data_IF_133449607831
#
_entry.id   IF_133449607831
#
_cell.length_a   1.000
_cell.length_b   1.000
_cell.length_c   1.000
_cell.angle_alpha   90.00
_cell.angle_beta   90.00
_cell.angle_gamma   90.00
#
_symmetry.space_group_name_H-M   'P 1'
#
loop_
_entity.id
_entity.type
_entity.pdbx_description
1 polymer ?
#
# COMPACT_ATOMS: atom_id res chain seq x y z
N UNK A 1 -1.15 -102.06 10.68
CA UNK A 1 -1.11 -101.00 10.14
C UNK A 1 -2.74 -100.28 10.66
N UNK A 2 -3.59 -101.08 10.53
CA UNK A 2 -5.26 -100.22 10.97
C UNK A 2 -5.12 -98.90 12.04
N UNK A 3 -4.54 -99.32 13.07
CA UNK A 3 -4.51 -98.52 14.35
C UNK A 3 -3.90 -97.26 13.80
N UNK A 4 -2.33 -96.64 13.04
CA UNK A 4 -1.91 -95.74 12.87
C UNK A 4 -2.59 -94.81 11.76
N UNK A 5 -3.22 -95.50 11.22
CA UNK A 5 -4.04 -94.42 10.19
C UNK A 5 -5.41 -94.08 10.79
N UNK A 6 -6.16 -94.08 11.82
CA UNK A 6 -6.51 -93.69 13.21
C UNK A 6 -6.09 -92.39 13.81
N UNK A 7 -5.06 -92.78 14.07
CA UNK A 7 -4.46 -91.20 15.20
C UNK A 7 -4.33 -90.44 14.24
N UNK A 8 -3.68 -90.47 12.98
CA UNK A 8 -3.03 -89.30 12.01
C UNK A 8 -4.62 -88.63 11.73
N UNK A 9 -5.74 -89.23 11.73
CA UNK A 9 -6.12 -88.90 11.30
C UNK A 9 -7.30 -87.75 12.69
N UNK A 10 -7.08 -88.18 13.31
CA UNK A 10 -7.79 -87.44 14.89
C UNK A 10 -6.70 -86.24 15.16
N UNK A 11 -5.34 -86.40 14.72
CA UNK A 11 -3.97 -85.27 14.58
C UNK A 11 -4.70 -84.18 13.83
N UNK A 12 -4.63 -84.61 12.28
CA UNK A 12 -5.08 -83.57 11.70
C UNK A 12 -6.87 -82.74 12.20
N UNK A 13 -7.46 -83.43 12.67
CA UNK A 13 -8.68 -83.03 12.79
C UNK A 13 -8.29 -81.34 14.12
N UNK A 14 -7.41 -82.28 15.43
CA UNK A 14 -7.30 -81.59 16.29
C UNK A 14 -6.45 -79.81 15.46
N UNK A 15 -5.81 -79.88 14.64
CA UNK A 15 -4.92 -79.10 13.88
C UNK A 15 -5.75 -78.46 13.07
N UNK A 16 -6.47 -78.78 12.36
CA UNK A 16 -7.80 -77.89 12.00
C UNK A 16 -8.77 -77.09 12.94
N UNK A 17 -8.90 -77.83 13.97
CA UNK A 17 -9.62 -76.89 14.41
C UNK A 17 -9.01 -75.43 15.59
N UNK A 18 -7.64 -75.91 15.77
CA UNK A 18 -7.09 -75.11 16.30
C UNK A 18 -6.47 -74.04 15.05
N UNK A 19 -6.24 -74.34 14.30
CA UNK A 19 -6.17 -73.39 12.83
C UNK A 19 -7.41 -72.47 12.56
N UNK A 20 -8.52 -73.06 12.76
CA UNK A 20 -9.72 -71.99 12.60
C UNK A 20 -10.12 -71.32 13.50
N UNK A 21 -9.70 -71.96 14.57
CA UNK A 21 -9.77 -70.73 16.04
C UNK A 21 -8.80 -69.66 15.90
N UNK A 22 -7.57 -69.60 15.41
CA UNK A 22 -6.91 -68.75 14.86
C UNK A 22 -6.87 -67.85 13.89
N UNK A 23 -7.50 -68.49 13.03
CA UNK A 23 -8.09 -67.35 11.64
C UNK A 23 -9.41 -66.63 11.96
N UNK A 24 -10.21 -67.05 13.28
CA UNK A 24 -11.02 -66.11 13.41
C UNK A 24 -10.73 -65.12 14.46
N UNK A 25 -9.89 -65.82 15.22
CA UNK A 25 -9.25 -64.74 16.10
C UNK A 25 -8.61 -63.56 15.66
N UNK A 26 -7.73 -63.79 14.49
CA UNK A 26 -6.82 -62.44 13.55
C UNK A 26 -7.81 -62.63 12.81
N UNK A 27 -9.20 -62.62 12.51
CA UNK A 27 -10.01 -61.55 11.38
C UNK A 27 -10.95 -61.06 12.66
N UNK A 28 -11.26 -61.11 13.43
CA UNK A 28 -11.88 -60.57 14.64
C UNK A 28 -10.83 -59.41 14.86
N UNK A 29 -9.12 -59.56 15.21
CA UNK A 29 -8.47 -58.90 15.66
C UNK A 29 -8.27 -58.00 13.69
N UNK A 30 -8.50 -57.96 12.46
CA UNK A 30 -7.91 -57.09 11.39
C UNK A 30 -9.53 -56.14 11.27
N UNK A 31 -10.63 -57.10 12.29
CA UNK A 31 -12.01 -55.99 12.09
C UNK A 31 -11.62 -54.76 12.81
N UNK A 32 -11.22 -55.08 14.23
CA UNK A 32 -11.27 -54.37 15.13
C UNK A 32 -10.22 -53.24 15.21
N UNK A 33 -9.32 -53.53 14.07
CA UNK A 33 -7.78 -52.87 13.92
C UNK A 33 -8.27 -51.69 12.74
N UNK A 34 -9.36 -52.16 11.95
CA UNK A 34 -10.51 -51.16 10.76
C UNK A 34 -11.32 -50.70 11.17
N UNK A 35 -11.82 -50.84 12.77
CA UNK A 35 -12.99 -49.88 13.35
C UNK A 35 -12.58 -48.61 13.65
N UNK A 36 -11.60 -49.26 14.77
CA UNK A 36 -10.93 -48.27 15.99
C UNK A 36 -10.96 -46.88 14.72
N UNK A 37 -9.88 -46.89 14.01
CA UNK A 37 -9.00 -45.45 13.95
C UNK A 37 -10.40 -44.79 12.61
N UNK A 38 -11.51 -45.75 12.35
CA UNK A 38 -12.86 -44.88 11.57
C UNK A 38 -13.74 -44.42 12.48
N UNK A 39 -13.78 -44.74 13.95
CA UNK A 39 -14.22 -44.11 14.68
C UNK A 39 -13.40 -42.95 15.29
N UNK A 40 -12.07 -42.76 15.44
CA UNK A 40 -11.59 -42.05 15.67
C UNK A 40 -11.49 -40.88 14.59
N UNK A 41 -11.45 -40.93 13.20
CA UNK A 41 -11.52 -40.17 12.10
C UNK A 41 -13.23 -39.35 12.41
N UNK A 42 -13.88 -40.31 12.70
CA UNK A 42 -15.40 -39.60 12.93
C UNK A 42 -15.84 -38.28 14.27
N UNK A 43 -14.98 -38.83 15.04
CA UNK A 43 -15.10 -38.03 16.17
C UNK A 43 -14.21 -36.36 15.82
N UNK A 44 -13.76 -36.71 15.36
CA UNK A 44 -12.91 -35.35 14.80
C UNK A 44 -13.19 -34.75 13.88
N UNK A 45 -14.67 -34.95 13.37
CA UNK A 45 -15.53 -34.57 12.76
C UNK A 45 -16.96 -33.83 13.12
N UNK A 46 -16.59 -33.65 14.48
CA UNK A 46 -17.61 -32.85 14.84
C UNK A 46 -17.08 -31.54 14.76
N UNK A 47 -17.23 -31.17 13.76
CA UNK A 47 -17.03 -29.76 13.41
C UNK A 47 -17.40 -28.75 14.65
N UNK A 48 -16.35 -27.95 15.26
CA UNK A 48 -16.46 -26.92 16.24
C UNK A 48 -17.52 -26.22 15.91
N UNK A 49 -18.93 -26.02 16.86
CA UNK A 49 -20.02 -25.24 16.14
C UNK A 49 -20.10 -23.88 15.60
N UNK A 50 -20.25 -22.97 14.36
CA UNK A 50 -19.87 -22.10 13.86
C UNK A 50 -20.11 -21.41 14.48
N UNK A 51 -19.23 -20.21 14.70
CA UNK A 51 -19.79 -18.59 15.80
C UNK A 51 -21.17 -17.72 14.62
N UNK A 52 -21.42 -16.41 14.82
CA UNK A 52 -22.08 -15.55 14.29
C UNK A 52 -21.47 -14.24 14.33
N UNK A 53 -21.21 -13.73 13.40
CA UNK A 53 -21.31 -12.20 13.54
C UNK A 53 -22.59 -10.93 13.24
N UNK A 54 -22.97 -10.23 14.16
CA UNK A 54 -23.94 -9.75 13.88
C UNK A 54 -23.11 -8.20 13.78
N UNK A 55 -23.49 -6.76 12.79
CA UNK A 55 -23.24 -5.55 12.94
C UNK A 55 -24.41 -4.62 12.77
N UNK A 56 -24.17 -3.60 12.86
CA UNK A 56 -24.79 -1.99 12.51
C UNK A 56 -23.96 -0.93 12.32
N UNK A 57 -24.31 -0.95 11.11
CA UNK A 57 -23.51 0.94 10.60
C UNK A 57 -24.18 1.97 10.90
N UNK A 58 -23.65 2.63 11.72
CA UNK A 58 -24.73 4.24 11.58
C UNK A 58 -23.20 5.51 11.38
N UNK A 59 -23.79 5.97 10.59
CA UNK A 59 -22.61 7.53 10.59
C UNK A 59 -23.31 8.74 10.73
N UNK A 60 -22.71 9.47 11.59
CA UNK A 60 -23.30 11.03 12.03
C UNK A 60 -22.30 11.97 11.43
N UNK A 61 -23.63 12.89 10.30
CA UNK A 61 -22.73 13.24 9.97
C UNK A 61 -22.66 14.76 10.67
N UNK A 62 -22.04 16.21 10.14
CA UNK A 62 -21.25 17.19 11.10
C UNK A 62 -22.80 18.19 11.45
N UNK A 63 -22.73 18.07 12.95
CA UNK A 63 -24.17 18.89 13.49
C UNK A 63 -25.23 17.99 13.25
N UNK A 64 -25.52 17.04 12.80
CA UNK A 64 -26.94 15.75 12.98
C UNK A 64 -26.52 14.74 13.43
N UNK A 65 -27.75 13.76 13.31
CA UNK A 65 -27.87 12.64 14.16
C UNK A 65 -27.28 11.51 13.55
N UNK A 66 -27.22 10.17 14.15
CA UNK A 66 -26.78 9.18 13.24
C UNK A 66 -27.81 8.47 13.42
N UNK A 67 -27.51 8.40 11.28
CA UNK A 67 -28.47 7.20 10.55
C UNK A 67 -27.87 6.15 9.98
N UNK A 68 -28.62 5.25 9.44
CA UNK A 68 -27.85 3.50 9.47
C UNK A 68 -27.88 4.15 7.93
N UNK A 69 -26.33 3.50 7.82
CA UNK A 69 -25.68 3.01 6.31
C UNK A 69 -26.49 2.23 5.42
N UNK A 70 -27.52 2.80 4.43
CA UNK A 70 -28.05 1.65 3.71
C UNK A 70 -27.68 0.96 2.94
N UNK A 71 -27.61 -0.48 2.27
CA UNK A 71 -26.98 -1.09 1.04
C UNK A 71 -25.41 -0.55 0.42
N UNK A 72 -24.88 -1.04 1.75
CA UNK A 72 -23.17 -1.19 1.91
C UNK A 72 -22.57 -2.66 2.21
N UNK A 73 -21.94 -2.46 1.09
CA UNK A 73 -21.03 -3.70 1.08
C UNK A 73 -20.24 -3.72 2.02
N UNK A 74 -20.63 -5.05 2.92
CA UNK A 74 -19.60 -5.34 3.91
C UNK A 74 -18.85 -6.51 3.75
N UNK A 75 -17.69 -6.63 3.59
CA UNK A 75 -16.92 -7.83 4.01
C UNK A 75 -16.16 -8.36 4.74
N UNK A 76 -16.40 -9.77 5.48
CA UNK A 76 -15.33 -10.29 6.31
C UNK A 76 -14.30 -10.74 5.51
N UNK A 77 -12.82 -9.91 6.34
CA UNK A 77 -11.96 -10.53 5.62
C UNK A 77 -11.06 -11.57 7.06
N UNK A 78 -9.81 -12.20 6.84
CA UNK A 78 -9.50 -13.47 7.44
C UNK A 78 -8.10 -12.16 8.11
N UNK A 79 -7.76 -10.99 7.08
CA UNK A 79 -7.09 -10.33 7.63
C UNK A 79 -7.20 -8.62 7.26
N UNK A 80 -6.84 -7.41 7.89
CA UNK A 80 -7.04 -6.32 8.02
C UNK A 80 -6.67 -5.39 6.59
N UNK A 81 -7.43 -5.11 5.91
CA UNK A 81 -7.56 -4.23 4.75
C UNK A 81 -6.15 -3.58 4.73
N UNK A 82 -6.50 -2.97 5.56
CA UNK A 82 -4.64 -1.97 5.95
C UNK A 82 -3.26 -2.57 5.89
N UNK A 83 -3.67 -4.16 5.93
CA UNK A 83 -2.56 -5.01 5.87
C UNK A 83 -1.91 -5.72 5.19
N UNK A 84 -3.58 -5.80 4.51
CA UNK A 84 -3.61 -6.45 2.77
C UNK A 84 -3.02 -5.33 1.66
N UNK A 85 -2.89 -4.24 2.36
CA UNK A 85 -2.65 -2.86 1.40
C UNK A 85 -1.20 -3.00 1.84
N UNK A 86 -0.30 -3.35 2.47
CA UNK A 86 1.16 -3.53 2.93
C UNK A 86 1.44 -4.49 2.18
N UNK A 87 1.29 -5.51 2.34
CA UNK A 87 1.34 -6.76 1.57
C UNK A 87 1.64 -6.79 -0.20
N UNK A 88 0.47 -5.73 -0.54
CA UNK A 88 0.79 -5.43 -2.29
C UNK A 88 1.22 -4.57 -2.35
N UNK A 89 2.01 -3.31 -1.48
CA UNK A 89 2.56 -2.50 -1.26
C UNK A 89 4.11 -3.11 -1.58
N UNK A 90 4.40 -4.02 -0.98
CA UNK A 90 5.75 -5.09 -0.77
C UNK A 90 6.09 -5.75 -1.86
N UNK A 91 4.70 -6.04 -3.00
CA UNK A 91 4.71 -6.86 -4.12
C UNK A 91 4.99 -5.85 -5.12
N UNK A 92 4.53 -4.70 -5.57
CA UNK A 92 4.55 -3.47 -6.15
C UNK A 92 5.86 -2.57 -6.03
N UNK A 93 6.96 -2.60 -6.95
CA UNK A 93 8.65 -2.50 -7.11
C UNK A 93 7.83 -0.14 -6.79
N UNK A 94 8.87 0.32 -6.04
CA UNK A 94 8.62 1.47 -6.48
C UNK A 94 8.96 2.57 -7.09
N UNK A 95 8.33 3.33 -7.73
CA UNK A 95 9.55 4.46 -8.67
C UNK A 95 10.77 4.57 -7.62
N UNK A 96 12.00 4.41 -8.72
CA UNK A 96 13.03 4.76 -8.21
C UNK A 96 13.80 6.41 -8.41
N UNK A 97 13.58 7.10 -7.36
CA UNK A 97 13.63 8.53 -7.93
C UNK A 97 14.70 8.77 -8.65
N UNK A 98 16.17 8.17 -8.17
CA UNK A 98 17.53 8.23 -8.89
C UNK A 98 17.53 7.81 -10.42
N UNK A 99 17.46 6.82 -10.25
CA UNK A 99 17.00 6.26 -11.74
C UNK A 99 15.92 7.44 -13.14
N UNK A 100 14.90 7.58 -12.28
CA UNK A 100 14.06 8.33 -12.95
C UNK A 100 15.10 9.89 -13.00
N UNK A 101 15.86 10.34 -12.34
CA UNK A 101 16.39 11.78 -12.24
C UNK A 101 17.23 11.43 -13.57
N UNK A 102 18.03 9.90 -14.01
CA UNK A 102 18.94 9.76 -14.38
C UNK A 102 17.99 9.90 -15.78
N UNK A 103 17.07 9.45 -15.68
CA UNK A 103 16.43 9.32 -17.48
C UNK A 103 16.15 10.69 -18.43
N UNK A 104 16.61 11.78 -17.38
CA UNK A 104 15.68 13.18 -17.92
C UNK A 104 17.07 13.75 -18.70
N UNK A 105 16.25 14.10 -19.70
CA UNK A 105 17.58 15.04 -20.42
C UNK A 105 17.60 16.74 -20.01
N UNK A 106 18.54 16.85 -18.47
CA UNK A 106 19.04 18.01 -18.40
C UNK A 106 20.74 17.69 -17.83
N UNK A 107 20.89 19.29 -17.63
CA UNK A 107 22.17 19.03 -17.21
C UNK A 107 22.18 17.76 -15.85
N UNK A 108 23.63 17.76 -15.70
CA UNK A 108 24.46 17.15 -14.90
C UNK A 108 24.19 17.39 -13.69
N UNK A 109 24.54 18.83 -13.68
CA UNK A 109 24.46 19.55 -12.22
C UNK A 109 22.73 19.71 -12.03
N UNK A 110 22.00 19.77 -12.31
CA UNK A 110 20.38 19.66 -12.11
C UNK A 110 20.37 18.46 -11.60
N UNK A 111 20.58 17.71 -12.36
CA UNK A 111 20.17 16.01 -11.85
C UNK A 111 21.07 15.76 -10.36
N UNK A 112 21.97 16.48 -10.17
CA UNK A 112 22.78 16.33 -8.98
C UNK A 112 21.86 17.20 -7.69
N UNK A 113 21.67 18.47 -8.46
CA UNK A 113 20.79 19.29 -7.67
C UNK A 113 19.03 18.10 -6.68
N UNK A 114 18.87 17.46 -7.70
CA UNK A 114 17.61 16.64 -7.74
C UNK A 114 17.47 15.60 -6.86
N UNK A 115 18.97 15.34 -6.83
CA UNK A 115 19.71 13.95 -6.11
C UNK A 115 20.14 14.43 -4.54
N UNK A 116 20.65 15.75 -4.94
CA UNK A 116 20.78 16.36 -3.22
C UNK A 116 19.62 16.68 -2.61
N UNK A 117 18.56 16.91 -3.24
CA UNK A 117 17.28 17.73 -2.51
C UNK A 117 16.44 16.68 -2.52
N UNK A 118 16.44 15.64 -3.22
CA UNK A 118 15.37 14.52 -2.79
C UNK A 118 14.38 14.91 -3.91
N UNK A 119 14.08 15.99 -4.68
CA UNK A 119 13.26 16.63 -5.29
C UNK A 119 13.19 16.92 -6.51
N UNK A 120 12.16 16.50 -7.42
CA UNK A 120 11.75 17.14 -8.95
C UNK A 120 11.14 18.00 -9.80
N UNK A 121 10.24 18.75 -8.19
CA UNK A 121 9.64 19.60 -8.57
C UNK A 121 10.57 20.67 -8.74
N UNK A 122 10.07 21.38 -9.88
CA UNK A 122 11.23 22.64 -10.10
C UNK A 122 9.99 24.10 -10.24
N UNK A 123 9.23 23.74 -9.23
CA UNK A 123 7.82 24.60 -9.42
C UNK A 123 7.26 24.95 -7.48
N UNK A 124 6.45 26.25 -7.43
CA UNK A 124 5.85 26.71 -6.47
C UNK A 124 6.87 26.87 -4.65
N UNK A 125 6.57 27.55 -4.02
CA UNK A 125 7.02 27.73 -2.95
C UNK A 125 8.17 27.08 -1.96
N UNK A 126 7.66 25.38 -2.51
CA UNK A 126 8.69 24.46 -1.36
C UNK A 126 10.27 24.81 -2.96
N UNK A 127 9.71 24.64 -3.86
CA UNK A 127 10.96 24.47 -4.97
C UNK A 127 11.99 26.19 -4.67
N UNK A 128 11.09 27.42 -4.43
CA UNK A 128 11.66 29.07 -4.20
C UNK A 128 12.68 28.88 -3.10
N UNK A 129 12.01 28.07 -1.74
CA UNK A 129 12.96 28.11 -0.69
C UNK A 129 14.07 26.90 -0.78
N UNK A 130 14.24 25.58 -1.27
CA UNK A 130 15.53 24.90 -1.41
C UNK A 130 16.32 25.38 -2.35
N UNK A 131 16.00 26.36 -3.31
CA UNK A 131 17.23 26.92 -4.55
C UNK A 131 18.38 28.10 -3.79
N UNK A 132 19.05 27.80 -3.38
CA UNK A 132 20.15 28.87 -2.63
C UNK A 132 20.76 29.94 -4.08
N UNK A 133 21.49 30.50 -3.53
CA UNK A 133 22.40 31.53 -4.68
C UNK A 133 22.93 31.01 -5.09
N UNK A 134 23.88 29.64 -4.22
CA UNK A 134 24.61 28.97 -4.73
C UNK A 134 24.30 28.13 -5.71
N UNK A 135 23.10 27.55 -5.77
CA UNK A 135 22.71 26.63 -7.17
C UNK A 135 22.39 27.42 -8.00
N UNK A 136 21.95 28.76 -8.26
CA UNK A 136 21.50 29.21 -9.25
C UNK A 136 22.68 29.73 -10.19
N UNK A 137 24.20 29.55 -9.57
CA UNK A 137 25.37 29.89 -10.28
C UNK A 137 25.93 28.19 -10.66
N UNK A 138 25.61 27.74 -9.87
CA UNK A 138 26.01 26.45 -9.96
C UNK A 138 25.19 25.05 -11.46
N UNK A 139 24.24 25.37 -10.98
CA UNK A 139 22.99 24.91 -12.13
C UNK A 139 22.72 25.82 -13.43
N UNK A 140 23.32 25.38 -14.77
CA UNK A 140 22.88 26.09 -15.61
C UNK A 140 21.35 26.90 -15.87
N UNK A 141 20.47 25.94 -16.12
CA UNK A 141 19.19 26.04 -16.10
C UNK A 141 18.62 27.01 -15.58
N UNK A 142 18.71 27.15 -13.78
CA UNK A 142 18.61 27.99 -13.01
C UNK A 142 19.47 29.04 -13.18
N UNK A 143 20.48 29.42 -13.57
CA UNK A 143 21.37 30.36 -13.74
C UNK A 143 20.38 31.39 -15.49
N UNK A 144 20.08 30.44 -16.08
CA UNK A 144 19.38 31.01 -17.31
C UNK A 144 18.06 31.93 -17.38
N UNK A 145 17.10 31.15 -16.09
CA UNK A 145 15.85 30.90 -15.42
C UNK A 145 15.91 32.36 -14.69
N UNK A 146 16.58 32.49 -13.82
CA UNK A 146 17.27 33.89 -12.93
C UNK A 146 17.50 34.93 -14.17
N UNK A 147 18.19 35.03 -14.93
CA UNK A 147 18.48 35.93 -16.05
C UNK A 147 17.45 35.94 -16.82
N UNK A 148 16.77 35.22 -17.43
CA UNK A 148 15.76 35.80 -17.97
C UNK A 148 14.25 35.99 -17.51
N UNK A 149 14.16 36.20 -16.17
CA UNK A 149 13.14 36.53 -15.09
C UNK A 149 13.74 38.25 -14.89
N UNK A 150 14.77 38.75 -14.99
CA UNK A 150 15.72 39.88 -13.90
C UNK A 150 16.12 40.33 -14.67
N UNK A 151 16.62 39.87 -16.19
CA UNK A 151 17.92 40.87 -16.59
C UNK A 151 17.06 42.12 -17.38
N UNK A 152 15.88 41.87 -17.80
CA UNK A 152 14.69 43.22 -18.23
C UNK A 152 14.23 43.99 -17.37
N UNK A 153 14.14 43.97 -15.82
CA UNK A 153 13.83 44.95 -15.04
C UNK A 153 14.65 45.82 -14.47
N UNK A 154 14.75 47.01 -15.05
CA UNK A 154 15.31 48.19 -14.60
C UNK A 154 14.90 48.59 -13.07
N UNK A 155 13.65 48.47 -13.34
CA UNK A 155 13.55 49.29 -11.66
C UNK A 155 14.17 48.44 -10.30
N UNK A 156 14.73 47.19 -10.69
CA UNK A 156 15.38 46.30 -8.87
C UNK A 156 16.93 47.19 -8.90
N UNK A 157 17.04 47.53 -9.84
CA UNK A 157 18.40 48.12 -9.91
C UNK A 157 19.14 46.47 -10.29
N UNK A 158 19.21 46.21 -11.25
CA UNK A 158 19.43 44.38 -11.87
C UNK A 158 20.99 44.61 -12.36
N UNK A 159 22.38 44.16 -11.67
CA UNK A 159 23.48 44.23 -12.36
C UNK A 159 23.98 44.37 -13.74
N UNK A 160 24.64 45.63 -14.19
CA UNK A 160 25.03 45.54 -16.09
C UNK A 160 26.18 45.55 -15.96
N UNK A 161 26.58 44.32 -17.22
CA UNK A 161 27.98 43.84 -17.11
C UNK A 161 28.59 45.35 -17.86
N UNK A 162 30.22 45.63 -17.11
CA UNK A 162 31.13 46.55 -17.91
C UNK A 162 31.70 45.52 -18.98
N UNK A 163 31.64 44.37 -19.31
CA UNK A 163 32.04 43.51 -20.29
C UNK A 163 31.47 44.18 -22.05
N UNK A 164 32.88 44.31 -22.60
CA UNK A 164 32.35 44.60 -23.75
C UNK A 164 33.21 43.27 -25.00
N UNK A 165 31.85 43.58 -26.00
CA UNK A 165 32.39 42.27 -26.79
C UNK A 165 33.68 42.67 -27.39
N UNK A 166 33.95 43.96 -27.97
CA UNK A 166 35.32 44.26 -28.74
C UNK A 166 36.58 43.82 -27.95
N UNK A 167 36.32 43.80 -26.30
CA UNK A 167 37.47 43.65 -25.09
C UNK A 167 37.98 42.03 -25.27
N UNK A 168 36.93 41.09 -25.78
CA UNK A 168 37.07 39.83 -25.70
C UNK A 168 38.61 39.71 -27.06
N UNK A 169 38.84 40.30 -28.14
CA UNK A 169 39.60 40.45 -28.89
C UNK A 169 40.73 41.12 -28.61
N UNK A 170 40.57 42.48 -28.11
CA UNK A 170 41.44 43.71 -28.08
C UNK A 170 42.42 43.27 -26.55
N UNK A 171 41.51 43.25 -25.71
CA UNK A 171 42.17 42.60 -24.22
C UNK A 171 41.22 41.75 -23.37
N UNK A 172 41.90 40.54 -23.46
CA UNK A 172 41.13 39.41 -22.94
C UNK A 172 41.07 39.77 -21.36
N UNK A 173 42.18 39.49 -20.46
CA UNK A 173 42.27 39.82 -19.30
C UNK A 173 41.04 41.04 -19.01
N UNK A 174 40.97 42.24 -19.48
CA UNK A 174 40.13 43.23 -18.70
C UNK A 174 38.54 42.86 -19.03
N UNK A 175 38.28 41.77 -20.22
CA UNK A 175 36.99 41.05 -20.70
C UNK A 175 36.42 40.23 -19.64
N UNK A 176 37.90 39.37 -18.91
CA UNK A 176 37.50 37.95 -17.78
C UNK A 176 37.32 38.79 -16.64
N UNK A 177 38.47 40.10 -16.53
CA UNK A 177 37.92 40.58 -15.08
C UNK A 177 36.45 41.09 -14.80
N UNK A 178 36.05 41.93 -16.41
CA UNK A 178 34.43 42.48 -15.93
C UNK A 178 33.19 41.73 -15.98
N UNK A 179 33.97 40.38 -16.24
CA UNK A 179 32.79 39.32 -16.56
C UNK A 179 32.78 38.51 -14.81
N UNK A 180 34.07 38.60 -14.26
CA UNK A 180 33.86 37.80 -12.88
C UNK A 180 33.10 38.93 -11.73
N UNK A 181 33.67 40.14 -12.19
CA UNK A 181 32.93 41.73 -11.63
C UNK A 181 31.39 41.51 -11.23
N UNK A 182 31.11 41.21 -12.75
CA UNK A 182 29.64 41.49 -13.37
C UNK A 182 29.05 39.89 -12.44
N UNK A 183 29.52 39.09 -12.40
CA UNK A 183 29.19 37.75 -11.54
C UNK A 183 28.77 37.89 -9.74
N UNK A 184 30.01 38.39 -9.78
CA UNK A 184 30.09 38.83 -8.09
C UNK A 184 29.14 39.70 -8.23
N UNK A 185 29.27 40.96 -8.82
CA UNK A 185 27.58 42.14 -8.27
C UNK A 185 26.61 41.00 -8.18
N UNK A 186 26.28 40.16 -9.03
CA UNK A 186 25.03 39.44 -9.40
C UNK A 186 24.77 38.26 -7.68
N UNK A 187 25.68 37.96 -7.35
CA UNK A 187 25.57 36.87 -6.08
C UNK A 187 25.09 37.84 -5.05
N UNK A 188 26.18 39.48 -4.92
CA UNK A 188 25.64 39.98 -3.83
C UNK A 188 24.11 40.52 -3.92
N UNK A 189 23.26 41.00 -4.98
CA UNK A 189 22.27 41.05 -5.64
C UNK A 189 21.24 40.43 -4.91
N UNK A 190 21.49 38.63 -5.45
CA UNK A 190 20.70 37.77 -4.81
C UNK A 190 20.33 37.75 -3.89
N UNK A 191 21.90 37.96 -2.80
CA UNK A 191 21.42 37.94 -1.77
C UNK A 191 21.21 38.97 -0.77
N UNK A 192 21.13 40.19 -1.09
CA UNK A 192 20.55 41.67 -0.64
C UNK A 192 19.23 41.34 -0.80
N UNK A 193 19.12 40.91 -1.93
CA UNK A 193 17.28 41.28 -2.31
C UNK A 193 16.53 39.56 -2.42
N UNK A 194 16.62 38.29 -1.85
CA UNK A 194 16.27 37.38 -1.92
C UNK A 194 15.28 36.93 -2.70
N UNK A 195 14.04 38.00 -2.69
CA UNK A 195 12.85 37.92 -3.85
C UNK A 195 12.83 37.98 -4.93
N UNK A 196 14.09 38.50 -5.72
CA UNK A 196 14.53 38.07 -7.20
C UNK A 196 14.31 36.54 -7.51
N UNK A 197 14.56 35.78 -6.68
CA UNK A 197 14.40 34.45 -7.29
C UNK A 197 12.93 34.38 -7.28
N UNK A 198 11.67 35.10 -6.75
CA UNK A 198 10.76 34.73 -7.43
C UNK A 198 10.47 34.51 -8.17
N UNK A 199 9.34 33.83 -8.80
CA UNK A 199 8.75 33.86 -10.23
C UNK A 199 10.01 32.75 -11.54
N UNK A 200 11.32 32.55 -10.65
CA UNK A 200 12.36 31.81 -12.00
C UNK A 200 11.72 30.86 -12.45
N UNK A 201 10.93 29.82 -11.43
CA UNK A 201 10.06 28.66 -11.63
C UNK A 201 9.32 28.49 -13.06
N UNK A 202 8.73 29.49 -13.02
CA UNK A 202 7.85 29.92 -14.25
C UNK A 202 8.67 30.05 -15.85
N UNK A 203 9.73 30.12 -16.00
CA UNK A 203 10.55 29.90 -17.14
C UNK A 203 11.44 28.36 -17.06
N UNK A 204 11.34 27.65 -15.65
CA UNK A 204 11.77 26.32 -16.05
C UNK A 204 10.23 25.44 -16.31
N UNK A 205 9.09 25.40 -15.83
CA UNK A 205 7.73 24.95 -17.09
C UNK A 205 7.85 23.93 -17.10
N UNK A 206 9.21 24.53 -18.69
CA UNK A 206 9.00 23.19 -19.61
C UNK A 206 9.92 22.13 -19.49
N UNK A 207 10.36 22.11 -18.31
CA UNK A 207 11.74 21.18 -17.82
C UNK A 207 11.54 20.77 -16.71
N UNK A 208 10.05 21.03 -15.66
CA UNK A 208 9.67 20.36 -14.97
C UNK A 208 9.31 19.47 -14.94
N UNK A 209 10.03 18.43 -14.29
CA UNK A 209 9.67 16.34 -14.47
C UNK A 209 8.92 16.32 -13.14
N UNK A 210 8.41 17.20 -12.22
CA UNK A 210 7.58 17.04 -10.90
C UNK A 210 6.19 16.33 -11.31
N UNK A 211 5.60 16.89 -12.36
CA UNK A 211 4.31 16.36 -12.66
C UNK A 211 4.46 14.80 -13.21
N UNK A 212 5.41 14.13 -14.24
CA UNK A 212 5.69 13.24 -14.50
C UNK A 212 6.07 12.03 -13.23
N UNK A 213 6.62 12.67 -12.40
CA UNK A 213 7.09 12.00 -11.22
C UNK A 213 5.59 11.79 -10.03
N UNK A 214 4.90 12.50 -10.20
CA UNK A 214 3.25 12.15 -9.43
C UNK A 214 2.66 11.83 -10.28
N UNK A 215 2.58 11.59 -11.22
CA UNK A 215 2.29 10.91 -12.49
C UNK A 215 2.52 9.45 -11.86
N UNK A 216 3.90 8.68 -11.92
CA UNK A 216 4.46 7.67 -11.60
C UNK A 216 4.42 7.01 -10.10
N UNK A 217 4.20 7.54 -9.39
CA UNK A 217 3.77 7.11 -7.58
C UNK A 217 2.11 7.05 -8.02
N UNK A 218 1.61 8.05 -8.43
CA UNK A 218 0.01 7.85 -8.51
C UNK A 218 -0.30 6.84 -9.13
N UNK A 219 0.26 6.23 -10.25
CA UNK A 219 -0.07 4.78 -11.21
C UNK A 219 0.43 3.75 -10.20
N UNK A 220 1.60 3.73 -9.46
CA UNK A 220 1.67 3.04 -8.77
C UNK A 220 0.94 2.53 -7.34
N UNK A 221 -0.15 3.75 -6.76
CA UNK A 221 -0.77 3.42 -5.63
C UNK A 221 -1.58 3.17 -6.48
N UNK A 222 -2.15 3.39 -7.93
CA UNK A 222 -3.27 2.06 -8.31
C UNK A 222 -3.38 1.19 -8.08
N UNK A 223 -1.96 0.47 -8.79
CA UNK A 223 -1.74 -1.09 -8.76
C UNK A 223 -1.89 -1.75 -7.46
N UNK A 224 -1.12 -0.81 -6.83
CA UNK A 224 -0.88 -1.24 -5.38
C UNK A 224 -2.31 -1.83 -4.81
N UNK A 225 -3.40 -0.52 -5.04
CA UNK A 225 -4.89 -0.75 -4.53
C UNK A 225 -5.65 -2.03 -5.17
N UNK A 226 -5.07 -1.93 -6.68
CA UNK A 226 -6.06 -3.08 -7.26
C UNK A 226 -5.30 -4.11 -6.59
N UNK A 227 -4.41 -4.72 -6.78
CA UNK A 227 -3.29 -5.70 -5.88
C UNK A 227 -4.36 -6.06 -4.69
N UNK A 228 -4.05 -4.96 -3.65
CA UNK A 228 -4.86 -5.19 -2.37
C UNK A 228 -6.08 -5.45 -2.31
N UNK A 229 -7.27 -5.25 -3.54
CA UNK A 229 -8.43 -5.45 -4.09
C UNK A 229 -8.62 -6.85 -4.13
N UNK A 230 -7.38 -7.18 -5.12
CA UNK A 230 -7.95 -8.69 -5.64
C UNK A 230 -6.98 -9.56 -4.97
N UNK A 231 -6.01 -9.32 -3.66
CA UNK A 231 -5.79 -10.08 -2.71
C UNK A 231 -7.18 -10.58 -1.80
N UNK A 232 -7.71 -8.98 -1.26
CA UNK A 232 -8.76 -8.78 -0.43
C UNK A 232 -9.75 -10.48 -0.56
N UNK A 233 -10.38 -10.35 -2.24
CA UNK A 233 -11.21 -10.64 -2.78
C UNK A 233 -10.73 -12.43 -2.91
N UNK A 234 -9.47 -12.61 -3.60
CA UNK A 234 -9.10 -13.99 -3.70
C UNK A 234 -8.70 -14.94 -2.61
N UNK A 235 -7.71 -13.99 -1.75
CA UNK A 235 -6.93 -15.05 -0.79
C UNK A 235 -7.77 -14.52 0.75
N UNK A 236 -8.33 -13.42 0.85
CA UNK A 236 -8.31 -13.36 2.24
C UNK A 236 -9.81 -13.42 2.39
N UNK A 237 -10.93 -13.18 1.73
CA UNK A 237 -12.38 -13.10 1.96
C UNK A 237 -12.58 -14.55 2.22
N UNK A 238 -13.67 -14.28 3.32
CA UNK A 238 -14.34 -15.54 4.29
C UNK A 238 -15.48 -15.32 3.89
N UNK A 239 -16.22 -13.98 3.94
CA UNK A 239 -18.01 -13.55 3.01
C UNK A 239 -18.11 -12.32 2.66
N UNK A 240 -19.27 -12.06 1.97
CA UNK A 240 -19.73 -11.15 1.69
C UNK A 240 -21.13 -10.70 2.15
N UNK A 241 -21.82 -9.41 2.31
CA UNK A 241 -22.88 -9.24 2.70
C UNK A 241 -23.02 -7.69 2.57
N UNK A 242 -24.57 -7.02 2.54
CA UNK A 242 -25.06 -6.08 2.40
C UNK A 242 -25.62 -5.37 3.71
N UNK A 243 -25.29 -4.32 4.00
CA UNK A 243 -26.98 -3.86 5.06
C UNK A 243 -28.06 -3.53 4.39
N UNK A 244 -29.01 -4.11 5.67
CA UNK A 244 -30.28 -3.70 5.18
C UNK A 244 -30.86 -2.32 5.44
N UNK A 245 -31.99 -1.51 5.37
CA UNK A 245 -32.70 -0.21 5.52
C UNK A 245 -32.02 0.10 6.97
N UNK A 246 -31.96 -0.40 7.75
CA UNK A 246 -31.65 0.07 9.31
C UNK A 246 -30.40 -0.27 9.44
N UNK A 247 -29.19 -0.42 8.11
CA UNK A 247 -28.08 -0.16 8.23
C UNK A 247 -27.60 -1.42 9.09
N UNK A 248 -28.00 -2.88 9.09
CA UNK A 248 -27.81 -4.10 9.83
C UNK A 248 -27.14 -5.03 9.02
N UNK A 249 -26.66 -5.78 9.00
CA UNK A 249 -25.91 -6.96 8.59
C UNK A 249 -25.79 -8.21 9.52
N UNK A 250 -25.41 -9.30 8.97
CA UNK A 250 -24.85 -10.09 9.31
C UNK A 250 -24.11 -11.79 8.41
N UNK A 251 -23.14 -12.18 9.34
CA UNK A 251 -22.45 -13.65 8.82
C UNK A 251 -23.01 -14.63 9.67
N UNK A 252 -23.73 -15.46 9.08
CA UNK A 252 -23.61 -16.34 9.73
C UNK A 252 -22.39 -17.79 9.23
N UNK A 253 -22.30 -19.08 10.12
CA UNK A 253 -22.10 -20.03 9.90
C UNK A 253 -20.47 -19.91 9.70
N UNK A 254 -19.54 -18.93 10.42
CA UNK A 254 -18.18 -18.61 10.82
C UNK A 254 -17.54 -18.91 11.67
N UNK A 255 -16.37 -19.70 10.64
CA UNK A 255 -15.35 -21.04 11.70
C UNK A 255 -14.75 -19.73 12.55
N UNK A 256 -14.41 -20.63 14.05
CA UNK A 256 -14.05 -19.27 14.96
C UNK A 256 -12.82 -18.70 14.38
N UNK A 257 -12.38 -17.74 15.08
CA UNK A 257 -10.94 -17.09 14.30
C UNK A 257 -11.00 -15.95 14.40
N UNK A 258 -10.20 -15.18 14.11
CA UNK A 258 -9.94 -13.81 13.93
C UNK A 258 -10.41 -12.99 12.73
N UNK A 259 -11.18 -12.17 12.55
CA UNK A 259 -11.47 -11.70 11.08
C UNK A 259 -11.53 -10.27 11.34
N UNK A 260 -11.96 -9.35 9.97
CA UNK A 260 -11.89 -8.41 9.93
C UNK A 260 -13.08 -7.80 9.11
N UNK A 261 -14.27 -6.86 9.54
CA UNK A 261 -15.06 -6.19 8.76
C UNK A 261 -14.71 -5.42 8.31
N UNK A 262 -14.84 -4.94 6.86
CA UNK A 262 -13.95 -4.06 6.03
C UNK A 262 -15.35 -3.72 4.83
N UNK A 263 -15.00 -2.38 4.47
CA UNK A 263 -15.73 -1.44 3.43
C UNK A 263 -14.83 -1.59 2.18
N UNK A 264 -14.29 -2.62 1.61
CA UNK A 264 -13.80 -2.53 0.88
C UNK A 264 -14.07 -1.79 -0.58
N UNK A 265 -15.32 -2.40 -1.04
CA UNK A 265 -15.78 -1.54 -2.19
C UNK A 265 -16.34 -0.18 -2.40
N UNK A 266 -16.76 0.13 -0.97
CA UNK A 266 -17.37 1.40 -0.96
C UNK A 266 -17.36 2.26 0.23
N UNK A 267 -17.43 3.68 0.20
CA UNK A 267 -17.73 4.59 1.49
C UNK A 267 -18.82 4.53 2.04
N UNK A 268 -19.41 4.23 3.51
CA UNK A 268 -20.44 4.94 3.95
C UNK A 268 -20.76 6.40 3.42
N UNK A 269 -21.73 6.77 3.18
CA UNK A 269 -22.16 8.41 3.37
C UNK A 269 -23.30 8.39 3.44
N UNK A 270 -23.31 9.41 4.45
CA UNK A 270 -24.07 10.00 5.29
C UNK A 270 -24.38 11.34 5.35
N UNK A 271 -24.53 12.41 4.67
CA UNK A 271 -24.72 13.59 4.74
C UNK A 271 -23.61 14.41 4.16
N UNK A 272 -22.48 14.92 5.02
CA UNK A 272 -20.88 15.36 5.13
C UNK A 272 -19.80 14.08 5.15
N UNK A 273 -20.39 13.32 6.20
CA UNK A 273 -19.37 11.90 6.77
C UNK A 273 -19.51 11.21 5.10
N UNK A 274 -18.48 10.58 5.31
CA UNK A 274 -17.89 9.44 4.71
C UNK A 274 -16.69 8.68 5.21
N UNK A 275 -17.36 7.58 5.42
CA UNK A 275 -16.66 6.90 6.49
C UNK A 275 -15.96 5.21 5.71
N UNK A 276 -15.07 4.65 6.16
CA UNK A 276 -14.68 3.03 6.19
C UNK A 276 -14.58 2.48 7.12
N UNK A 277 -14.94 1.08 7.06
CA UNK A 277 -14.35 0.28 8.39
C UNK A 277 -13.39 -0.73 7.80
N UNK A 278 -12.77 -0.80 8.93
CA UNK A 278 -11.43 -2.06 9.10
C UNK A 278 -11.52 -2.80 10.28
N UNK A 279 -12.40 -3.16 10.87
CA UNK A 279 -12.26 -3.28 12.41
C UNK A 279 -12.41 -5.20 12.51
N UNK A 280 -11.32 -5.12 13.50
CA UNK A 280 -11.07 -6.93 14.03
C UNK A 280 -12.65 -6.74 14.61
N UNK A 281 -12.68 -7.95 14.83
CA UNK A 281 -13.81 -8.97 15.22
C UNK A 281 -13.59 -10.37 15.51
N UNK A 282 -13.07 -10.93 16.71
CA UNK A 282 -13.39 -12.12 17.05
C UNK A 282 -14.31 -13.05 17.25
N UNK A 283 -14.38 -14.19 16.38
CA UNK A 283 -15.72 -15.01 16.06
C UNK A 283 -15.24 -16.33 16.93
N UNK A 284 -16.40 -16.94 18.05
CA UNK A 284 -15.97 -17.54 18.93
C UNK A 284 -17.07 -18.77 18.19
N UNK A 285 -16.82 -19.68 18.64
CA UNK A 285 -17.44 -21.10 18.19
C UNK A 285 -18.68 -21.22 18.97
N UNK A 286 -19.65 -21.31 18.72
CA UNK A 286 -21.66 -21.35 18.49
C UNK A 286 -22.02 -19.74 19.43
N UNK A 287 -20.69 -18.58 19.33
CA UNK A 287 -21.31 -17.31 19.96
C UNK A 287 -21.93 -16.25 18.67
N UNK A 288 -22.30 -15.81 19.33
CA UNK A 288 -22.67 -14.27 18.47
C UNK A 288 -21.77 -13.17 18.98
N UNK A 289 -21.06 -12.34 18.32
CA UNK A 289 -20.17 -11.41 17.99
C UNK A 289 -21.03 -9.92 17.37
N UNK A 290 -21.19 -9.18 18.09
CA UNK A 290 -21.73 -7.42 17.98
C UNK A 290 -20.87 -6.61 17.88
N UNK A 291 -20.75 -6.30 16.43
CA UNK A 291 -20.42 -5.18 16.32
C UNK A 291 -20.82 -3.86 16.15
N UNK A 292 -20.91 -2.73 16.38
CA UNK A 292 -21.15 -1.57 15.78
C UNK A 292 -20.18 -1.01 14.95
N UNK A 293 -20.81 -0.52 14.24
CA UNK A 293 -19.82 0.08 12.78
C UNK A 293 -20.26 1.62 13.10
N UNK A 294 -19.12 2.59 13.13
CA UNK A 294 -19.73 3.98 13.85
C UNK A 294 -18.79 5.29 13.17
N UNK A 295 -18.78 6.47 13.64
CA UNK A 295 -17.73 7.26 13.07
C UNK A 295 -16.40 7.06 13.90
N UNK A 296 -16.87 6.79 15.05
CA UNK A 296 -15.44 6.41 16.16
C UNK A 296 -14.51 5.57 15.94
N UNK A 297 -14.63 4.06 15.31
CA UNK A 297 -13.99 3.15 14.85
C UNK A 297 -13.71 2.72 13.24
N UNK A 298 -14.62 3.83 12.84
CA UNK A 298 -14.12 4.02 11.00
C UNK A 298 -12.41 4.17 10.84
N UNK A 299 -11.74 3.91 9.57
CA UNK A 299 -10.79 4.17 9.74
C UNK A 299 -10.63 5.54 9.35
N UNK A 300 -9.77 6.52 10.23
CA UNK A 300 -9.46 8.20 9.72
C UNK A 300 -8.94 7.88 8.11
N UNK A 301 -9.57 8.89 7.42
CA UNK A 301 -9.05 9.59 6.02
C UNK A 301 -7.79 10.13 6.82
N UNK A 302 -6.42 9.44 6.82
CA UNK A 302 -4.53 10.19 6.65
C UNK A 302 -4.77 11.36 6.13
N UNK A 303 -4.48 12.07 6.36
CA UNK A 303 -3.81 13.62 6.20
C UNK A 303 -2.90 12.55 5.32
N UNK A 304 -2.64 12.16 4.21
CA UNK A 304 -1.67 11.95 3.34
C UNK A 304 -1.42 13.24 2.74
#
# INVERSE_FOLDING_TARGET
MRRMNNMEAEMRFREQRIAVRFFILALVFILLALIIPALRAAAAQQAAPAGTVEFVARATPTGGRAEPVMRLGVSLLRKSFADIQKEAEQSEAKPELDKFIEGLQVSKELKAWMKRTRSVELSGNEFARRVTTKDIFEVPEFFEAYMARNAGDATLGFPVTKARDKDRSENPARYEKAQKDYREALRKFIEEKPYTRDGMEVELANINPGPRWVAQEGERKRRVRDRALALAETTYLAAKTETDLEGRGAFAGVPAGDYWLSTIEGEATVGDARLRWDVAVPVRAGRVTRVPLTNVNAVRKGRD
#
